data_IF_778165047271
#
_entry.id   IF_778165047271
#
_cell.length_a   1.000
_cell.length_b   1.000
_cell.length_c   1.000
_cell.angle_alpha   90.00
_cell.angle_beta   90.00
_cell.angle_gamma   90.00
#
_symmetry.space_group_name_H-M   'P 1'
#
loop_
_entity.id
_entity.type
_entity.pdbx_description
1 polymer ?
#
# COMPACT_ATOMS: atom_id res chain seq x y z
N UNK A 1 16.60 8.87 -12.66
CA UNK A 1 17.58 9.84 -13.70
C UNK A 1 16.95 10.98 -14.20
N UNK A 2 16.54 10.07 -15.50
CA UNK A 2 16.05 11.30 -16.62
C UNK A 2 14.56 11.67 -16.20
N UNK A 3 13.96 11.36 -15.31
CA UNK A 3 12.72 11.94 -14.48
C UNK A 3 13.55 13.33 -13.48
N UNK A 4 14.12 13.02 -12.52
CA UNK A 4 14.72 13.88 -12.13
C UNK A 4 15.40 14.92 -12.96
N UNK A 5 16.05 14.62 -13.99
CA UNK A 5 16.88 15.54 -14.83
C UNK A 5 15.90 16.66 -15.75
N UNK A 6 14.54 16.14 -15.86
CA UNK A 6 13.94 16.89 -16.22
C UNK A 6 12.82 17.53 -15.27
N UNK A 7 13.22 17.67 -14.30
CA UNK A 7 12.80 18.58 -12.81
C UNK A 7 11.56 18.15 -12.20
N UNK A 8 11.00 17.06 -12.51
CA UNK A 8 10.13 16.14 -11.87
C UNK A 8 10.57 15.64 -10.94
N UNK A 9 9.86 15.57 -9.42
CA UNK A 9 10.06 15.07 -8.41
C UNK A 9 9.46 13.35 -8.41
N UNK A 10 9.47 12.81 -8.10
CA UNK A 10 9.12 11.58 -8.04
C UNK A 10 9.28 10.48 -6.46
N UNK A 11 8.43 9.97 -6.30
CA UNK A 11 8.31 8.63 -5.15
C UNK A 11 8.27 7.51 -6.00
N UNK A 12 9.66 6.67 -5.66
CA UNK A 12 9.43 5.18 -6.27
C UNK A 12 8.94 4.48 -5.16
N UNK A 13 8.54 3.40 -5.76
CA UNK A 13 8.27 2.13 -5.65
C UNK A 13 8.82 0.81 -5.81
N UNK A 14 9.12 0.05 -4.77
CA UNK A 14 9.57 -1.65 -4.60
C UNK A 14 8.88 -1.86 -4.19
N UNK A 15 9.48 -3.49 -3.44
CA UNK A 15 8.40 -4.71 -3.17
C UNK A 15 7.65 -5.32 -4.15
N UNK A 16 6.42 -5.71 -3.67
CA UNK A 16 5.30 -5.75 -4.74
C UNK A 16 4.71 -4.75 -5.17
N UNK A 17 4.95 -5.23 -6.40
CA UNK A 17 4.36 -3.94 -7.35
C UNK A 17 2.77 -4.67 -8.14
N UNK A 18 1.94 -4.13 -7.43
CA UNK A 18 0.11 -4.16 -8.06
C UNK A 18 0.39 -4.82 -10.02
N UNK A 19 1.03 -3.76 -10.73
CA UNK A 19 1.22 -3.54 -12.19
C UNK A 19 1.69 -5.01 -12.42
N UNK A 20 2.52 -6.09 -11.49
CA UNK A 20 3.29 -7.45 -12.04
C UNK A 20 2.61 -8.15 -11.49
N UNK A 21 1.44 -8.10 -11.00
CA UNK A 21 0.90 -9.43 -10.45
C UNK A 21 0.46 -10.82 -11.01
N UNK A 22 0.44 -10.25 -12.06
CA UNK A 22 0.07 -10.94 -13.33
C UNK A 22 1.47 -12.72 -13.49
N UNK A 23 2.25 -11.48 -13.69
CA UNK A 23 3.80 -12.01 -13.72
C UNK A 23 4.25 -12.90 -12.42
N UNK A 24 4.19 -12.50 -11.39
CA UNK A 24 4.18 -12.61 -10.27
C UNK A 24 3.12 -13.88 -9.71
N UNK A 25 2.18 -14.20 -10.62
CA UNK A 25 1.17 -15.17 -10.00
C UNK A 25 0.84 -15.04 -8.60
N UNK A 26 0.24 -13.30 -8.48
CA UNK A 26 -0.32 -13.41 -7.49
C UNK A 26 0.25 -12.52 -6.12
N UNK A 27 -0.48 -11.66 -5.49
CA UNK A 27 0.17 -10.87 -4.02
C UNK A 27 0.76 -11.74 -3.20
N UNK A 28 2.35 -11.61 -3.36
CA UNK A 28 3.14 -12.18 -2.49
C UNK A 28 3.97 -11.19 -1.70
N UNK A 29 4.17 -11.51 -0.29
CA UNK A 29 5.24 -10.81 0.41
C UNK A 29 6.99 -10.76 -0.33
N UNK A 30 7.55 -10.00 -0.21
CA UNK A 30 9.06 -10.19 -0.74
C UNK A 30 10.11 -9.83 0.58
N UNK A 31 11.11 -10.49 -0.26
CA UNK A 31 12.24 -10.19 0.59
C UNK A 31 12.43 -11.67 2.06
N UNK A 32 11.92 -12.95 1.30
CA UNK A 32 11.64 -14.14 1.84
C UNK A 32 12.88 -14.65 1.93
N UNK A 33 13.66 -14.39 0.73
CA UNK A 33 15.34 -15.25 0.25
C UNK A 33 16.81 -14.28 0.82
N UNK A 34 17.50 -14.60 1.25
CA UNK A 34 18.39 -13.59 1.12
C UNK A 34 19.01 -12.85 -0.28
N UNK A 35 18.36 -13.28 -1.25
CA UNK A 35 18.90 -12.63 -2.50
C UNK A 35 17.60 -11.90 -2.83
N UNK A 36 16.27 -12.37 -2.45
CA UNK A 36 15.81 -10.91 -2.82
C UNK A 36 15.79 -9.66 -1.59
N UNK A 37 16.20 -10.21 -0.45
CA UNK A 37 16.77 -9.02 0.33
C UNK A 37 17.27 -8.24 -0.24
N UNK A 38 18.73 -8.96 -0.85
CA UNK A 38 19.71 -8.04 -0.98
C UNK A 38 19.47 -7.44 -2.53
N UNK A 39 18.89 -7.93 -3.14
CA UNK A 39 18.09 -6.95 -4.19
C UNK A 39 17.09 -5.74 -4.25
N UNK A 40 16.30 -5.85 -2.94
CA UNK A 40 15.47 -4.79 -2.59
C UNK A 40 16.56 -3.61 -2.15
N UNK A 41 17.59 -4.35 -1.02
CA UNK A 41 18.48 -3.12 -0.58
C UNK A 41 18.79 -2.60 -1.83
N UNK A 42 19.40 -3.09 -2.88
CA UNK A 42 20.14 -2.66 -3.96
C UNK A 42 19.20 -1.87 -4.50
N UNK A 43 17.74 -1.68 -4.67
CA UNK A 43 17.14 -1.00 -5.65
C UNK A 43 16.79 -0.30 -4.96
N UNK A 44 16.84 0.08 -3.69
CA UNK A 44 16.08 1.62 -2.49
C UNK A 44 17.38 2.33 -2.82
N UNK A 45 18.60 1.82 -2.58
CA UNK A 45 19.66 2.91 -2.75
C UNK A 45 19.63 3.16 -4.44
N UNK A 46 19.75 2.46 -5.45
CA UNK A 46 19.36 2.85 -6.60
C UNK A 46 18.46 4.43 -7.23
N UNK A 47 17.11 3.72 -5.96
CA UNK A 47 16.38 4.78 -6.36
C UNK A 47 16.33 6.02 -5.77
N UNK A 48 17.01 5.82 -4.86
CA UNK A 48 17.54 7.11 -3.87
C UNK A 48 18.52 7.72 -4.56
N UNK A 49 19.59 7.11 -4.96
CA UNK A 49 20.43 7.44 -6.27
C UNK A 49 20.25 8.47 -7.17
N UNK A 50 19.08 7.42 -7.91
CA UNK A 50 18.43 8.31 -9.04
C UNK A 50 17.71 9.31 -8.67
N UNK A 51 17.72 9.75 -7.55
CA UNK A 51 16.65 11.13 -7.10
C UNK A 51 15.41 10.76 -6.35
N UNK A 52 15.01 9.96 -6.06
CA UNK A 52 13.59 10.45 -5.74
C UNK A 52 13.78 10.70 -4.58
N UNK A 53 12.30 11.42 -3.84
CA UNK A 53 12.41 12.30 -2.69
C UNK A 53 11.68 10.97 -1.62
N UNK A 54 11.60 10.55 -1.67
CA UNK A 54 11.07 9.00 -1.03
C UNK A 54 10.44 7.70 -2.00
N UNK A 55 10.52 6.69 -0.88
CA UNK A 55 10.04 5.33 -1.52
C UNK A 55 8.87 4.62 -1.05
N UNK A 56 8.00 3.95 -1.50
CA UNK A 56 6.97 2.87 -0.60
C UNK A 56 7.50 1.86 -0.67
N UNK A 57 7.72 0.82 0.26
CA UNK A 57 7.49 -0.39 0.11
C UNK A 57 6.76 -1.06 0.94
N UNK A 58 5.88 -1.85 -0.63
CA UNK A 58 4.47 -2.65 -0.58
C UNK A 58 5.04 -3.91 -0.30
N UNK A 59 4.49 -4.42 0.91
CA UNK A 59 4.08 -6.18 1.07
C UNK A 59 6.02 -6.72 0.75
N UNK A 60 6.55 -6.05 2.08
CA UNK A 60 8.24 -6.46 2.63
C UNK A 60 8.15 -7.21 3.83
N UNK A 61 9.01 -8.33 3.93
CA UNK A 61 9.03 -8.69 5.50
C UNK A 61 9.47 -7.27 6.42
N UNK A 62 8.76 -7.18 7.05
CA UNK A 62 9.12 -6.10 8.19
C UNK A 62 10.64 -5.77 9.05
N UNK A 63 11.44 -6.90 8.66
CA UNK A 63 13.12 -6.80 8.97
C UNK A 63 13.70 -6.38 8.23
N UNK A 64 13.29 -6.66 6.98
CA UNK A 64 14.01 -6.14 5.53
C UNK A 64 13.67 -4.53 5.58
N UNK A 65 12.14 -4.30 5.49
CA UNK A 65 11.53 -3.07 5.62
C UNK A 65 12.31 -2.01 6.20
N UNK A 66 12.69 -2.21 7.78
CA UNK A 66 13.35 -1.64 8.98
C UNK A 66 15.08 -1.43 8.55
N UNK A 67 15.00 -2.62 7.96
CA UNK A 67 17.11 -2.60 6.88
C UNK A 67 16.91 -1.52 6.38
N UNK A 68 15.90 -1.81 5.25
CA UNK A 68 15.92 -0.69 4.21
C UNK A 68 15.44 0.81 4.60
N UNK A 69 14.94 1.26 5.83
CA UNK A 69 14.58 2.75 6.28
C UNK A 69 15.92 2.98 7.28
N UNK A 70 16.72 2.23 7.49
CA UNK A 70 17.61 2.72 8.06
C UNK A 70 19.30 2.95 7.26
N UNK A 71 18.58 2.27 6.34
CA UNK A 71 20.16 2.34 4.76
C UNK A 71 20.09 3.52 3.93
N UNK A 72 19.03 4.10 3.46
CA UNK A 72 18.94 4.96 2.79
C UNK A 72 18.36 6.11 3.75
N UNK A 73 18.73 7.70 2.89
CA UNK A 73 18.51 8.89 3.72
C UNK A 73 16.97 9.78 3.42
N UNK A 74 16.13 8.94 2.46
CA UNK A 74 15.38 9.05 1.75
C UNK A 74 13.45 8.83 2.44
N UNK A 75 13.02 9.11 3.26
CA UNK A 75 11.77 8.81 3.45
C UNK A 75 11.00 7.31 3.31
N UNK A 76 10.69 6.41 3.33
CA UNK A 76 9.96 5.44 3.28
C UNK A 76 8.78 5.29 3.67
N UNK A 77 7.78 4.80 2.76
CA UNK A 77 6.36 4.75 3.09
C UNK A 77 5.63 2.98 2.93
N UNK A 78 5.26 2.39 4.18
CA UNK A 78 5.20 1.19 4.43
C UNK A 78 3.58 1.16 3.96
N UNK A 79 3.19 -0.20 3.13
CA UNK A 79 2.02 -0.50 2.94
C UNK A 79 2.48 -2.81 3.08
N UNK A 80 1.80 -2.94 4.37
CA UNK A 80 1.89 -4.31 4.36
C UNK A 80 3.36 -4.78 4.50
N UNK A 81 4.37 -3.51 4.74
CA UNK A 81 5.46 -3.59 5.57
C UNK A 81 6.13 -3.58 6.33
N UNK A 82 5.25 -3.59 7.56
CA UNK A 82 5.60 -3.47 9.21
C UNK A 82 5.68 -2.06 9.53
N UNK A 83 5.75 -1.83 11.16
CA UNK A 83 5.56 -0.17 11.96
C UNK A 83 6.89 0.61 11.10
N UNK A 84 8.02 -0.10 10.67
CA UNK A 84 9.33 0.33 11.14
C UNK A 84 9.95 1.28 9.37
N UNK A 85 8.70 1.34 8.73
CA UNK A 85 8.80 2.87 7.71
C UNK A 85 8.52 4.33 7.94
N UNK A 86 9.47 5.23 7.64
CA UNK A 86 8.97 6.59 8.21
C UNK A 86 7.45 6.95 8.31
N UNK A 87 7.09 5.93 7.21
CA UNK A 87 5.59 6.76 7.25
C UNK A 87 4.57 5.15 6.68
N UNK A 88 3.23 5.63 6.23
CA UNK A 88 2.13 4.66 6.27
C UNK A 88 1.28 5.02 5.25
N UNK A 89 0.76 4.33 4.31
CA UNK A 89 0.32 4.45 3.41
C UNK A 89 -1.37 3.44 3.24
N UNK A 90 -2.37 3.61 3.17
CA UNK A 90 -3.23 2.44 2.72
C UNK A 90 -4.28 2.95 2.02
N UNK A 91 -5.46 2.32 1.34
CA UNK A 91 -6.20 2.52 0.21
C UNK A 91 -7.66 2.94 1.10
N UNK A 92 -8.02 4.36 0.90
CA UNK A 92 -9.23 4.72 1.30
C UNK A 92 -10.27 3.89 1.96
N UNK A 93 -10.47 3.06 0.99
CA UNK A 93 -11.48 1.92 0.92
C UNK A 93 -11.55 0.90 1.72
N UNK A 94 -10.37 0.62 1.97
CA UNK A 94 -9.92 -0.87 3.24
C UNK A 94 -9.55 0.16 4.23
N UNK A 95 -9.45 0.49 4.30
CA UNK A 95 -9.30 1.70 5.56
C UNK A 95 -10.34 1.82 6.33
N UNK A 96 -11.75 2.10 4.99
CA UNK A 96 -12.85 2.79 5.76
C UNK A 96 -13.84 1.42 6.03
N UNK A 97 -13.55 0.27 5.62
CA UNK A 97 -14.17 -0.54 5.24
C UNK A 97 -15.25 -0.67 4.09
N UNK A 98 -15.32 -0.80 3.40
CA UNK A 98 -16.00 0.03 2.15
C UNK A 98 -16.61 -1.19 1.35
N UNK A 99 -15.33 -2.41 1.12
CA UNK A 99 -15.59 -3.61 1.23
C UNK A 99 -15.86 -4.69 1.86
N UNK A 100 -17.27 -4.78 2.41
CA UNK A 100 -17.87 -6.01 3.10
C UNK A 100 -17.17 -7.90 2.86
N UNK A 101 -16.82 -7.83 1.50
CA UNK A 101 -16.79 -9.30 1.26
C UNK A 101 -15.06 -9.44 1.28
N UNK A 102 -13.84 -7.89 1.50
CA UNK A 102 -13.00 -8.42 1.35
C UNK A 102 -11.96 -7.36 1.52
N UNK A 103 -10.99 -7.73 2.70
CA UNK A 103 -10.42 -6.92 3.84
C UNK A 103 -9.05 -7.70 3.38
N UNK A 104 -8.10 -7.02 2.59
CA UNK A 104 -6.63 -7.48 2.63
C UNK A 104 -5.81 -7.99 4.12
N UNK A 105 -5.14 -8.95 3.90
CA UNK A 105 -4.53 -8.99 5.55
C UNK A 105 -3.90 -8.16 6.48
N UNK A 106 -3.30 -7.20 5.45
CA UNK A 106 -2.26 -5.95 6.51
C UNK A 106 -3.30 -5.09 7.19
N UNK A 107 -4.72 -4.71 6.71
CA UNK A 107 -5.74 -3.71 7.05
C UNK A 107 -6.54 -4.21 7.96
N UNK A 108 -6.54 -3.32 9.12
CA UNK A 108 -7.84 -3.48 10.07
C UNK A 108 -8.51 -1.93 9.71
N UNK A 109 -9.71 -2.49 8.93
CA UNK A 109 -10.47 -0.94 8.71
C UNK A 109 -11.37 -0.30 9.89
N UNK A 110 -11.05 0.81 10.22
CA UNK A 110 -11.53 1.84 11.15
C UNK A 110 -12.95 2.38 11.34
N UNK A 111 -13.69 1.82 10.08
CA UNK A 111 -15.02 1.90 9.90
C UNK A 111 -15.88 0.90 9.57
N UNK A 112 -16.89 1.08 9.41
CA UNK A 112 -17.38 -0.23 8.64
C UNK A 112 -18.76 0.44 7.64
N UNK A 113 -18.34 1.49 6.69
CA UNK A 113 -19.09 1.97 5.25
C UNK A 113 -19.66 1.38 4.92
N UNK A 114 -19.85 0.21 4.77
CA UNK A 114 -20.67 -0.87 3.78
C UNK A 114 -21.81 -1.03 4.17
N UNK A 115 -21.62 -1.22 5.75
CA UNK A 115 -22.98 -1.68 6.56
C UNK A 115 -23.91 -0.16 6.63
N UNK A 116 -23.34 0.93 6.72
CA UNK A 116 -24.15 2.36 6.43
C UNK A 116 -24.53 2.53 5.17
N UNK A 117 -24.03 2.28 4.11
CA UNK A 117 -24.77 2.50 2.73
C UNK A 117 -26.29 1.49 2.80
N UNK A 118 -25.60 0.43 2.99
CA UNK A 118 -26.68 -0.67 3.42
C UNK A 118 -28.12 -0.18 4.23
N UNK A 119 -27.62 0.26 4.96
CA UNK A 119 -28.75 0.69 6.32
C UNK A 119 -29.37 2.04 5.09
N UNK A 120 -28.38 2.56 4.77
CA UNK A 120 -29.74 4.19 3.74
C UNK A 120 -29.79 3.73 3.02
N UNK A 121 -29.40 2.64 1.98
CA UNK A 121 -30.49 2.00 1.12
C UNK A 121 -31.88 1.56 1.34
N UNK A 122 -31.50 0.27 2.42
CA UNK A 122 -32.75 -0.39 3.02
C UNK A 122 -33.91 0.79 3.56
N UNK A 123 -33.27 2.18 4.14
CA UNK A 123 -34.45 2.94 4.79
C UNK A 123 -34.80 3.89 3.47
N UNK A 124 -34.35 4.29 2.67
CA UNK A 124 -34.50 4.58 1.65
C UNK A 124 -35.62 3.83 0.49
N UNK A 125 -35.46 2.47 0.59
CA UNK A 125 -36.34 1.01 -0.34
C UNK A 125 -38.01 1.07 0.99
N UNK A 126 -38.09 1.37 2.27
CA UNK A 126 -38.97 1.39 3.03
C UNK A 126 -39.75 2.39 3.00
N UNK A 127 -39.30 3.91 2.58
CA UNK A 127 -40.12 4.74 2.60
C UNK A 127 -40.50 4.93 1.32
N UNK A 128 -39.77 4.59 0.43
CA UNK A 128 -40.31 4.65 -1.26
C UNK A 128 -41.53 3.27 -1.59
N UNK A 129 -41.44 2.15 -0.37
CA UNK A 129 -42.08 1.30 -0.61
C UNK A 129 -43.52 1.22 -0.06
N UNK A 130 -43.53 1.78 1.53
CA UNK A 130 -44.55 2.45 2.55
C UNK A 130 -45.23 3.67 2.09
N UNK A 131 -45.92 3.36 1.10
CA UNK A 131 -46.61 4.63 0.81
C UNK A 131 -47.31 5.69 2.14
N UNK A 132 -46.68 6.95 1.41
CA UNK A 132 -46.66 8.01 2.81
C UNK A 132 -45.72 9.24 1.82
N UNK A 133 -45.88 9.26 0.91
CA UNK A 133 -46.01 11.31 0.35
C UNK A 133 -47.14 11.27 0.50
#
# INVERSE_FOLDING_TARGET
EAITRAGIPFMAHIGMLPQSVREEGGYRIKGRTQAEAEALLADARAVEKAGAFSVVLEIVIAELAKQITQAIAIPTIGIGSGEHCDGQILVTHDLIGLFPWFTPKFVSPQARVADEIRKAAQAFIARVRGTGI
#
